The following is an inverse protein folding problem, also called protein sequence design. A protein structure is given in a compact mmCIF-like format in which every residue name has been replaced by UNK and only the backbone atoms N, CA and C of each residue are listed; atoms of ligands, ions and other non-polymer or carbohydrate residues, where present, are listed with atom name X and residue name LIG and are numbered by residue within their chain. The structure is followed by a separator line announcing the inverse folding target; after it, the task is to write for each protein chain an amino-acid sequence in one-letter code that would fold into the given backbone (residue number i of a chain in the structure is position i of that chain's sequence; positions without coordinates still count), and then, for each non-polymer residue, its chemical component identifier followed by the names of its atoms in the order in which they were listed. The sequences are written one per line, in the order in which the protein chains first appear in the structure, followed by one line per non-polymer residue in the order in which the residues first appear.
data_IF_786060664391
#
_entry.id   IF_786060664391
#
_cell.length_a   1.000
_cell.length_b   1.000
_cell.length_c   1.000
_cell.angle_alpha   90.00
_cell.angle_beta   90.00
_cell.angle_gamma   90.00
#
_symmetry.space_group_name_H-M   'P 1'
#
loop_
_entity.id
_entity.type
_entity.pdbx_description
1 polymer ?
#
# COMPACT_ATOMS: atom_id res chain seq x y z
N UNK A 1 11.48 -11.54 9.91
CA UNK A 1 10.30 -11.29 10.63
C UNK A 1 10.53 -10.02 11.54
N UNK A 2 11.41 -9.13 10.77
CA UNK A 2 11.85 -7.96 12.17
C UNK A 2 10.04 -7.28 12.18
N UNK A 3 9.29 -6.98 10.99
CA UNK A 3 8.01 -6.36 11.36
C UNK A 3 6.65 -7.29 10.91
N UNK A 4 6.11 -8.34 11.86
CA UNK A 4 5.43 -9.02 11.81
C UNK A 4 3.91 -9.09 12.50
N UNK A 5 2.95 -8.26 11.83
CA UNK A 5 1.84 -7.93 12.44
C UNK A 5 0.33 -8.99 12.26
N UNK A 6 -0.01 -9.08 13.00
CA UNK A 6 -1.55 -9.39 12.60
C UNK A 6 -2.40 -8.53 12.20
N UNK A 7 -3.09 -8.67 10.68
CA UNK A 7 -3.72 -7.45 10.56
C UNK A 7 -4.58 -7.89 10.00
N UNK A 8 -5.25 -7.33 8.74
CA UNK A 8 -6.26 -7.37 7.58
C UNK A 8 -5.76 -8.06 6.10
N UNK A 9 -6.07 -9.06 5.98
CA UNK A 9 -5.69 -9.92 4.40
C UNK A 9 -5.19 -8.96 3.65
N UNK A 10 -5.43 -7.69 3.22
CA UNK A 10 -5.08 -6.47 2.37
C UNK A 10 -4.27 -6.18 2.60
N UNK A 11 -3.07 -6.28 3.92
CA UNK A 11 -2.38 -4.93 4.15
C UNK A 11 -0.88 -5.71 3.57
N UNK A 12 -0.68 -6.62 2.99
CA UNK A 12 0.24 -6.89 2.06
C UNK A 12 0.46 -6.44 1.13
N UNK A 13 -0.93 -6.51 0.02
CA UNK A 13 -1.08 -6.31 -0.87
C UNK A 13 -1.25 -4.65 -0.93
N UNK A 14 -1.28 -4.08 -0.13
CA UNK A 14 -1.89 -2.78 0.10
C UNK A 14 -0.35 -1.99 -0.18
N UNK A 15 0.68 -2.59 0.67
CA UNK A 15 1.84 -2.20 1.08
C UNK A 15 2.77 -2.29 -0.41
N UNK A 16 2.46 -3.35 -1.05
CA UNK A 16 3.01 -3.54 -2.34
C UNK A 16 2.83 -3.01 -3.71
N UNK A 17 1.04 -2.61 -3.93
CA UNK A 17 0.85 -1.54 -4.47
C UNK A 17 0.98 -0.25 -4.50
N UNK A 18 0.85 0.20 -3.38
CA UNK A 18 1.49 1.68 -2.75
C UNK A 18 2.90 2.26 -3.03
N UNK A 19 3.59 1.27 -2.41
CA UNK A 19 5.10 1.36 -2.15
C UNK A 19 6.29 0.59 -3.22
N UNK A 20 5.65 -0.65 -3.99
CA UNK A 20 6.80 -1.53 -4.67
C UNK A 20 6.55 -0.94 -5.98
N UNK A 21 5.21 -0.55 -6.66
CA UNK A 21 4.95 -0.13 -8.14
C UNK A 21 5.37 0.74 -8.54
N UNK A 22 5.41 1.49 -9.58
CA UNK A 22 5.26 3.01 -10.11
C UNK A 22 3.89 3.19 -10.14
N UNK A 23 3.95 4.31 -10.02
CA UNK A 23 2.07 5.16 -10.21
C UNK A 23 1.67 4.73 -11.07
N UNK A 24 2.33 4.37 -12.32
CA UNK A 24 1.66 4.29 -13.90
C UNK A 24 1.31 2.43 -13.69
N UNK A 25 2.62 1.72 -13.51
CA UNK A 25 2.33 0.23 -13.34
C UNK A 25 0.82 0.05 -12.64
N UNK A 26 0.75 0.42 -11.17
CA UNK A 26 -0.22 0.48 -10.03
C UNK A 26 -1.61 0.96 -10.59
N UNK A 27 -1.85 2.05 -11.36
CA UNK A 27 -3.14 2.77 -12.09
C UNK A 27 -3.62 1.37 -13.06
N UNK A 28 -2.48 0.91 -13.87
CA UNK A 28 -2.49 0.01 -15.50
C UNK A 28 -3.22 -1.09 -14.59
N UNK A 29 -2.80 -1.74 -13.37
CA UNK A 29 -2.85 -2.71 -12.85
C UNK A 29 -3.35 -3.12 -11.93
N UNK A 30 -3.79 -2.37 -10.52
CA UNK A 30 -4.46 -2.19 -9.69
C UNK A 30 -5.73 -2.98 -9.76
N UNK A 31 -6.74 -2.75 -10.10
CA UNK A 31 -8.30 -4.06 -10.49
C UNK A 31 -7.85 -4.97 -10.52
N UNK A 32 -7.35 -5.29 -11.49
CA UNK A 32 -6.87 -6.91 -11.71
C UNK A 32 -5.80 -7.19 -10.61
N UNK A 33 -4.81 -7.07 -10.31
CA UNK A 33 -4.54 -7.86 -9.09
C UNK A 33 -5.29 -7.94 -7.64
N UNK A 34 -6.50 -6.84 -7.26
CA UNK A 34 -6.81 -6.75 -6.25
C UNK A 34 -8.20 -8.10 -6.78
N UNK A 35 -8.65 -8.27 -8.18
CA UNK A 35 -9.45 -9.05 -8.55
C UNK A 35 -8.80 -10.65 -8.31
N UNK A 36 -7.42 -11.10 -8.58
CA UNK A 36 -6.82 -12.27 -8.43
C UNK A 36 -6.08 -12.45 -7.34
N UNK A 37 -5.70 -11.53 -6.24
CA UNK A 37 -5.83 -11.41 -4.54
C UNK A 37 -7.06 -12.07 -4.32
N UNK A 38 -8.58 -11.73 -4.68
CA UNK A 38 -9.76 -12.29 -4.15
C UNK A 38 -9.88 -13.48 -4.90
N UNK A 39 -9.85 -13.83 -6.01
CA UNK A 39 -9.95 -15.00 -6.33
C UNK A 39 -9.02 -16.53 -5.70
N UNK A 40 -7.31 -15.76 -5.54
CA UNK A 40 -6.80 -16.83 -4.92
C UNK A 40 -7.17 -17.07 -3.93
N UNK A 41 -7.66 -16.16 -2.91
CA UNK A 41 -8.04 -16.68 -0.98
C UNK A 41 -9.51 -17.45 -1.29
N UNK A 42 -10.38 -16.84 -2.41
CA UNK A 42 -11.62 -18.20 -2.98
C UNK A 42 -11.34 -19.48 -3.43
N UNK A 43 -10.12 -19.47 -3.67
CA UNK A 43 -9.75 -20.89 -4.45
C UNK A 43 -9.66 -21.83 -2.99
N UNK A 44 -9.06 -21.30 -2.15
CA UNK A 44 -8.82 -21.69 -0.38
C UNK A 44 -9.79 -21.30 0.03
N UNK A 45 -11.08 -21.43 -0.25
CA UNK A 45 -12.62 -21.25 0.73
C UNK A 45 -12.45 -20.31 1.62
N UNK A 46 -11.72 -19.14 1.43
CA UNK A 46 -12.14 -18.00 2.40
C UNK A 46 -12.79 -16.50 1.50
N UNK A 47 -13.74 -16.85 1.55
CA UNK A 47 -14.34 -15.77 0.78
C UNK A 47 -14.15 -13.93 1.46
N UNK A 48 -13.82 -13.22 0.77
CA UNK A 48 -13.21 -11.99 0.99
C UNK A 48 -14.47 -10.76 0.30
N UNK A 49 -15.66 -10.02 0.89
CA UNK A 49 -16.05 -9.52 -0.09
C UNK A 49 -15.52 -7.92 -0.59
N UNK A 50 -16.04 -7.89 -1.74
CA UNK A 50 -15.57 -6.70 -2.45
C UNK A 50 -14.76 -5.65 -1.96
N UNK A 51 -16.17 -4.99 -1.39
CA UNK A 51 -16.27 -4.02 -0.93
C UNK A 51 -15.57 -3.57 0.71
N UNK A 52 -15.67 -4.94 0.77
CA UNK A 52 -14.24 -4.85 2.21
C UNK A 52 -12.98 -5.07 2.49
N UNK A 53 -12.67 -5.66 0.71
CA UNK A 53 -11.30 -5.96 0.03
C UNK A 53 -10.60 -4.12 -0.23
N UNK A 54 -11.60 -3.61 -0.84
CA UNK A 54 -11.37 -2.16 -1.86
C UNK A 54 -11.29 -1.64 -0.19
N UNK A 55 -12.34 -1.27 1.19
CA UNK A 55 -11.91 -0.46 1.86
C UNK A 55 -11.07 -0.56 2.53
N UNK A 56 -10.14 -1.88 2.88
CA UNK A 56 -9.18 -2.72 4.11
C UNK A 56 -7.72 -2.23 3.06
N UNK A 57 -7.98 -2.51 1.25
CA UNK A 57 -6.98 -1.38 0.78
C UNK A 57 -6.94 -0.24 0.42
N UNK A 58 -7.87 0.50 1.24
CA UNK A 58 -7.94 2.00 0.76
C UNK A 58 -7.35 2.33 2.59
N UNK A 59 -7.64 1.36 3.41
CA UNK A 59 -7.08 2.49 4.54
C UNK A 59 -5.49 1.87 4.78
N UNK A 60 -4.82 0.52 4.36
CA UNK A 60 -4.29 -0.16 4.17
C UNK A 60 -3.19 0.94 3.21
N UNK A 61 -3.37 1.79 1.98
CA UNK A 61 -2.55 2.82 1.59
C UNK A 61 -2.26 3.65 2.14
N UNK A 62 -3.48 4.25 2.74
CA UNK A 62 -3.27 5.72 4.16
C UNK A 62 -2.47 5.08 5.06
N UNK A 63 -2.45 3.91 5.55
CA UNK A 63 -1.70 3.92 6.68
C UNK A 63 -0.47 3.68 5.99
N UNK A 64 0.48 2.91 5.14
CA UNK A 64 1.57 2.55 4.25
C UNK A 64 2.32 4.54 4.42
N UNK A 65 1.76 5.34 4.26
CA UNK A 65 2.21 6.60 4.32
C UNK A 65 3.24 6.90 5.49
N UNK A 66 3.21 6.01 6.87
CA UNK A 66 3.84 5.89 8.25
C UNK A 66 5.13 5.22 7.24
N UNK A 67 5.67 4.96 6.86
CA UNK A 67 7.16 3.97 5.93
C UNK A 67 7.86 5.12 5.77
N UNK A 68 7.27 5.76 4.66
CA UNK A 68 8.26 7.09 4.27
C UNK A 68 8.61 8.44 5.35
N UNK A 69 7.09 8.49 6.06
CA UNK A 69 7.69 9.60 7.10
C UNK A 69 8.22 9.04 8.12
N UNK A 70 8.68 7.89 8.38
CA UNK A 70 9.78 7.22 9.44
C UNK A 70 10.98 7.01 9.20
N UNK A 71 10.95 6.44 7.88
CA UNK A 71 12.25 6.42 7.05
C UNK A 71 12.77 7.43 7.32
N UNK A 72 12.31 8.79 6.30
CA UNK A 72 12.69 10.12 6.43
C UNK A 72 13.13 11.05 7.95
N UNK A 73 12.55 10.37 8.78
CA UNK A 73 12.50 11.05 9.88
C UNK A 73 13.53 10.03 11.19
N UNK A 74 13.62 9.02 10.79
CA UNK A 74 14.69 8.23 11.87
C UNK A 74 15.24 7.45 11.13
N UNK A 75 15.92 7.39 9.71
CA UNK A 75 17.30 6.86 9.23
C UNK A 75 17.91 7.90 8.57
N UNK A 76 19.88 8.00 9.40
CA UNK A 76 20.23 9.36 8.44
C UNK A 76 20.46 8.84 7.10
N UNK A 77 19.65 9.90 6.19
CA UNK A 77 19.82 10.14 4.76
C UNK A 77 21.11 10.60 4.55
N UNK A 78 21.92 9.77 4.81
CA UNK A 78 23.78 10.07 4.34
C UNK A 78 23.80 9.91 3.10
N UNK A 79 23.08 9.64 2.31
CA UNK A 79 23.14 9.75 0.37
C UNK A 79 22.28 10.12 -0.16
N UNK A 80 22.49 10.49 -1.24
CA UNK A 80 21.59 11.24 -2.29
C UNK A 80 20.93 9.73 -2.63
N UNK A 81 21.24 8.00 -2.26
CA UNK A 81 19.95 7.17 -2.88
C UNK A 81 19.25 6.72 -1.76
N UNK A 82 19.29 7.16 -0.71
CA UNK A 82 18.40 7.05 0.38
C UNK A 82 17.65 8.49 0.24
N UNK A 83 18.16 9.20 -0.08
CA UNK A 83 16.73 10.21 -0.12
C UNK A 83 16.55 10.04 -1.05
N UNK A 84 16.64 9.49 -2.63
CA UNK A 84 15.86 9.38 -3.59
C UNK A 84 14.89 8.47 -3.69
N UNK A 85 15.18 7.16 -2.74
CA UNK A 85 14.24 5.96 -1.85
C UNK A 85 13.22 6.38 -1.51
N UNK A 86 13.13 7.63 -0.57
CA UNK A 86 12.01 8.12 0.68
C UNK A 86 11.04 8.88 -0.38
N UNK A 87 12.17 10.12 -1.39
CA UNK A 87 11.39 10.41 -2.00
C UNK A 87 10.24 9.60 -3.01
N UNK A 88 10.86 8.62 -3.57
CA UNK A 88 10.00 7.76 -4.33
C UNK A 88 9.08 7.41 -3.75
N UNK A 89 8.80 6.76 -2.39
CA UNK A 89 7.98 5.66 -1.62
C UNK A 89 6.98 7.42 -1.36
N UNK A 90 7.21 8.35 -0.89
CA UNK A 90 6.01 9.39 -0.60
C UNK A 90 5.46 9.30 -1.74
N UNK A 91 6.01 9.76 -2.75
CA UNK A 91 5.74 10.09 -4.39
C UNK A 91 4.09 9.16 -4.42
N UNK A 92 4.82 7.77 -4.41
CA UNK A 92 4.39 7.03 -4.97
C UNK A 92 3.09 6.57 -3.84
N UNK A 93 2.55 6.68 -2.92
CA UNK A 93 2.00 6.52 -1.93
C UNK A 93 1.21 7.77 -1.62
N UNK A 94 1.43 8.68 -1.69
CA UNK A 94 0.76 10.28 -1.98
C UNK A 94 -0.47 9.89 -3.02
N UNK A 95 0.24 9.51 -3.98
CA UNK A 95 -0.54 9.17 -5.21
C UNK A 95 -1.41 8.30 -5.63
N UNK A 96 -1.10 7.05 -4.64
CA UNK A 96 -2.07 6.01 -4.24
C UNK A 96 -3.66 6.71 -3.20
N UNK A 97 -3.05 7.13 -2.08
CA UNK A 97 -4.37 8.30 -1.37
C UNK A 97 -4.54 9.08 -1.79
N UNK A 98 -4.69 9.87 -2.83
CA UNK A 98 -5.49 10.25 -3.81
C UNK A 98 -6.14 9.88 -4.72
N UNK A 99 -5.47 9.31 -5.33
CA UNK A 99 -6.73 7.96 -6.64
C UNK A 99 -7.89 7.46 -5.80
N UNK A 100 -7.12 6.86 -4.79
CA UNK A 100 -8.05 5.73 -3.80
C UNK A 100 -9.22 6.65 -3.11
N UNK A 101 -9.39 7.89 -3.04
CA UNK A 101 -9.89 8.87 -2.20
C UNK A 101 -9.58 8.61 -0.65
N UNK A 102 -8.73 7.61 -0.43
CA UNK A 102 -8.64 7.33 1.12
C UNK A 102 -8.21 8.42 2.34
N UNK A 103 -8.02 9.79 1.93
CA UNK A 103 -7.91 11.00 2.71
C UNK A 103 -9.30 11.23 3.74
N UNK A 104 -10.15 10.20 3.24
CA UNK A 104 -11.70 10.27 3.81
C UNK A 104 -11.45 9.37 5.28
N UNK A 105 -10.57 8.58 5.18
CA UNK A 105 -10.40 7.93 6.45
C UNK A 105 -9.50 8.21 7.61
N UNK A 106 -9.26 9.83 7.33
CA UNK A 106 -8.29 10.59 8.27
C UNK A 106 -8.97 11.15 9.16
N UNK A 107 -9.00 11.63 10.58
CA UNK A 107 -9.51 12.06 11.44
C UNK A 107 -9.36 13.72 11.55
#
# INVERSE_FOLDING_TARGET
WQICVRTVGAYDLGYFLSQSLTTEDRRAHEERLLEAYRDTLADSGIDYPVNQLLEDYRRTALFCLCYPIQAGGSVELVNDRAVELVGQMLDRVVAAIHDLDAGEFMP
#
